data_IF_299031099111
#
_entry.id   IF_299031099111
#
_cell.length_a   1.000
_cell.length_b   1.000
_cell.length_c   1.000
_cell.angle_alpha   90.00
_cell.angle_beta   90.00
_cell.angle_gamma   90.00
#
_symmetry.space_group_name_H-M   'P 1'
#
loop_
_entity.id
_entity.type
_entity.pdbx_description
1 polymer ?
#
# COMPACT_ATOMS: atom_id res chain seq x y z
N UNK A 1 5.07 25.20 6.35
CA UNK A 1 5.59 25.78 5.32
C UNK A 1 4.03 25.13 4.16
N UNK A 2 3.44 26.42 3.62
CA UNK A 2 1.87 25.61 2.98
C UNK A 2 2.70 24.82 1.97
N UNK A 3 1.49 23.86 1.56
CA UNK A 3 1.49 23.36 0.56
C UNK A 3 1.88 23.80 -0.38
N UNK A 4 2.42 23.16 -1.62
CA UNK A 4 2.84 23.51 -3.03
C UNK A 4 1.46 24.30 -3.87
N UNK A 5 1.26 25.75 -4.35
CA UNK A 5 -0.22 25.83 -5.06
C UNK A 5 -0.25 24.96 -6.05
N UNK A 6 0.29 24.54 -6.93
CA UNK A 6 0.09 23.09 -7.94
C UNK A 6 -0.66 22.28 -7.52
N UNK A 7 -0.24 21.74 -6.65
CA UNK A 7 -0.65 20.95 -5.46
C UNK A 7 -2.35 20.70 -5.04
N UNK A 8 -2.19 22.36 -4.58
CA UNK A 8 -3.56 22.22 -3.94
C UNK A 8 -4.57 22.62 -5.14
N UNK A 9 -4.50 23.03 -6.18
CA UNK A 9 -5.46 23.21 -6.87
C UNK A 9 -5.34 22.51 -7.93
N UNK A 10 -4.98 20.96 -7.73
CA UNK A 10 -4.99 19.57 -8.26
C UNK A 10 -5.82 19.16 -7.00
N UNK A 11 -5.63 18.92 -6.19
CA UNK A 11 -5.99 18.36 -4.85
C UNK A 11 -7.48 19.05 -4.79
N UNK A 12 -8.51 20.06 -5.53
CA UNK A 12 -9.68 20.94 -5.30
C UNK A 12 -10.41 20.04 -6.16
N UNK A 13 -9.77 19.65 -7.58
CA UNK A 13 -10.13 19.02 -8.77
C UNK A 13 -10.10 17.18 -8.20
N UNK A 14 -9.41 16.85 -7.21
CA UNK A 14 -9.59 15.35 -6.74
C UNK A 14 -10.64 14.73 -5.96
N UNK A 15 -10.43 15.79 -4.89
CA UNK A 15 -11.10 15.17 -3.52
C UNK A 15 -12.91 15.69 -3.42
N UNK A 16 -13.97 15.04 -3.39
CA UNK A 16 -15.08 15.77 -2.61
C UNK A 16 -14.83 17.70 -2.18
N UNK A 17 -15.72 17.86 -3.04
CA UNK A 17 -16.07 19.50 -1.66
C UNK A 17 -15.58 19.31 -0.62
N UNK A 18 -17.41 18.79 -0.45
CA UNK A 18 -17.13 18.65 1.24
C UNK A 18 -16.46 17.89 2.13
N UNK A 19 -15.62 17.23 1.54
CA UNK A 19 -14.21 16.49 2.23
C UNK A 19 -13.01 17.22 1.81
N UNK A 20 -12.81 18.26 0.92
CA UNK A 20 -11.77 19.42 0.68
C UNK A 20 -10.71 19.92 2.23
N UNK A 21 -11.66 20.82 2.90
CA UNK A 21 -11.19 21.58 4.25
C UNK A 21 -10.49 20.45 4.99
N UNK A 22 -11.54 19.47 5.83
CA UNK A 22 -10.93 18.23 5.96
C UNK A 22 -9.50 17.38 5.81
N UNK A 23 -9.35 17.31 3.98
CA UNK A 23 -8.17 16.79 3.76
C UNK A 23 -6.86 17.81 4.22
N UNK A 24 -7.22 18.66 3.75
CA UNK A 24 -6.48 20.07 3.81
C UNK A 24 -5.62 20.41 5.48
N UNK A 25 -6.82 20.32 6.14
CA UNK A 25 -6.29 20.33 7.44
C UNK A 25 -5.42 19.02 8.43
N UNK A 26 -5.74 17.75 7.34
CA UNK A 26 -5.02 16.92 7.59
C UNK A 26 -3.14 16.55 7.92
N UNK A 27 -3.08 17.58 6.61
CA UNK A 27 -1.72 18.07 6.25
C UNK A 27 -0.96 18.79 7.46
N UNK A 28 -1.28 19.20 8.02
CA UNK A 28 -0.74 19.55 9.40
C UNK A 28 -1.11 19.07 10.59
N UNK A 29 -2.41 18.63 10.89
CA UNK A 29 -2.44 17.61 12.25
C UNK A 29 -1.27 16.65 12.02
N UNK A 30 -1.42 16.31 13.43
CA UNK A 30 -0.61 15.36 13.84
C UNK A 30 -1.49 13.96 13.22
N UNK A 31 -0.89 12.65 13.16
CA UNK A 31 -1.38 11.55 12.69
C UNK A 31 -0.81 10.34 13.59
N UNK A 32 -1.68 9.80 14.03
CA UNK A 32 -1.35 8.40 15.31
C UNK A 32 -0.90 7.67 14.30
N UNK A 33 0.20 7.13 15.46
CA UNK A 33 0.95 6.04 15.23
C UNK A 33 0.23 4.73 15.56
N UNK A 34 0.12 4.15 14.07
CA UNK A 34 -0.52 3.01 13.47
C UNK A 34 0.65 1.90 13.44
N UNK A 35 0.42 0.93 14.24
CA UNK A 35 1.06 -0.57 13.99
C UNK A 35 -0.08 -1.76 13.85
N UNK A 36 0.74 -3.08 13.79
CA UNK A 36 -0.01 -4.37 13.85
C UNK A 36 0.73 -5.30 14.67
N UNK A 37 0.47 -6.44 15.29
CA UNK A 37 0.96 -7.53 15.92
C UNK A 37 1.78 -8.50 14.87
N UNK A 38 2.73 -8.67 15.12
CA UNK A 38 3.84 -9.49 14.86
C UNK A 38 3.26 -11.19 15.15
N UNK A 39 2.02 -11.62 14.29
CA UNK A 39 1.80 -12.77 14.91
C UNK A 39 2.58 -14.16 14.59
N UNK A 40 3.35 -13.85 13.83
CA UNK A 40 4.45 -14.91 13.73
C UNK A 40 5.08 -15.12 15.17
N UNK A 41 5.69 -14.23 15.59
CA UNK A 41 6.45 -13.91 16.51
C UNK A 41 5.43 -14.58 18.13
N UNK A 42 4.27 -13.65 18.01
CA UNK A 42 3.71 -13.79 19.64
C UNK A 42 2.11 -13.70 19.26
N UNK A 43 1.80 -14.67 19.91
CA UNK A 43 -0.38 -13.76 20.02
C UNK A 43 -0.21 -12.67 19.89
N UNK A 44 -1.58 -12.29 19.55
CA UNK A 44 -1.96 -10.99 19.19
C UNK A 44 -2.96 -10.45 21.10
N UNK A 45 -3.58 -10.93 21.16
CA UNK A 45 -4.55 -10.62 22.59
C UNK A 45 -3.44 -10.41 23.63
N UNK A 46 -2.36 -11.80 23.77
CA UNK A 46 -1.06 -11.67 24.88
C UNK A 46 -0.75 -9.99 24.69
N UNK A 47 -0.16 -9.75 23.41
CA UNK A 47 0.96 -8.79 22.97
C UNK A 47 0.17 -7.45 23.13
N UNK A 48 -1.39 -7.14 22.99
CA UNK A 48 -1.79 -5.80 23.02
C UNK A 48 -2.35 -6.45 25.24
N UNK A 49 -2.73 -7.03 25.56
CA UNK A 49 -2.23 -6.78 26.76
C UNK A 49 -1.61 -6.65 27.83
N UNK A 50 -0.41 -6.67 27.30
CA UNK A 50 1.00 -5.96 27.53
C UNK A 50 1.46 -4.71 27.34
N UNK A 51 0.82 -4.22 26.17
CA UNK A 51 1.02 -3.07 25.82
C UNK A 51 -0.12 -2.42 26.76
N UNK A 52 -1.13 -2.00 27.20
CA UNK A 52 -1.80 -2.21 28.45
C UNK A 52 -1.53 -1.79 29.27
N UNK A 53 -0.95 -3.18 29.87
CA UNK A 53 -0.57 -3.01 31.30
C UNK A 53 0.85 -2.16 31.84
N UNK A 54 1.28 -1.84 30.61
CA UNK A 54 2.96 -0.70 30.29
C UNK A 54 2.19 1.02 29.99
N UNK A 55 0.71 1.31 29.98
CA UNK A 55 0.27 2.11 29.92
C UNK A 55 -0.16 2.49 28.89
N UNK A 56 0.64 1.80 27.11
CA UNK A 56 -0.11 1.98 26.36
C UNK A 56 -1.33 2.47 25.74
N UNK A 57 -1.86 3.47 25.31
CA UNK A 57 -3.23 3.75 24.70
C UNK A 57 -3.67 3.13 23.51
N UNK A 58 -3.65 1.75 23.36
CA UNK A 58 -3.70 1.01 22.39
C UNK A 58 -5.46 1.32 22.08
N UNK A 59 -5.47 1.07 20.43
CA UNK A 59 -7.36 1.72 19.89
C UNK A 59 -7.08 0.82 18.77
N UNK A 60 -7.69 -0.46 18.68
CA UNK A 60 -7.94 -1.15 17.24
C UNK A 60 -8.70 -0.61 16.70
N UNK A 61 -8.18 -0.60 15.12
CA UNK A 61 -8.77 0.01 13.99
C UNK A 61 -10.35 -0.81 13.66
N UNK A 62 -11.19 -0.33 13.73
CA UNK A 62 -12.45 -0.75 13.60
C UNK A 62 -12.50 -1.16 12.14
N UNK A 63 -12.66 -2.47 11.61
CA UNK A 63 -13.02 -2.87 10.16
C UNK A 63 -12.03 -3.59 9.92
N UNK A 64 -10.77 -3.26 10.73
CA UNK A 64 -9.80 -3.88 9.70
C UNK A 64 -8.55 -4.42 10.63
N UNK A 65 -8.58 -5.80 10.42
CA UNK A 65 -8.47 -7.00 11.18
C UNK A 65 -6.72 -6.63 12.11
N UNK A 66 -6.38 -6.88 12.71
CA UNK A 66 -4.75 -6.70 13.35
C UNK A 66 -4.57 -5.54 13.58
N UNK A 67 -5.56 -4.39 12.88
CA UNK A 67 -4.59 -3.07 13.04
C UNK A 67 -5.18 -2.00 14.00
N UNK A 68 -3.85 -1.61 14.72
CA UNK A 68 -4.02 -1.21 15.62
C UNK A 68 -3.23 0.70 15.79
N UNK A 69 -3.53 1.42 16.47
CA UNK A 69 -2.93 2.58 16.66
C UNK A 69 -3.09 3.39 18.10
N UNK A 70 -2.53 4.28 18.17
CA UNK A 70 -2.12 5.39 19.80
C UNK A 70 -1.89 6.36 18.89
N UNK A 71 -3.00 7.27 19.52
CA UNK A 71 -2.39 8.83 19.75
C UNK A 71 -1.33 9.29 19.11
N UNK A 72 -0.92 10.43 18.95
CA UNK A 72 0.50 10.75 18.11
C UNK A 72 1.38 11.36 18.99
N UNK A 73 0.73 11.62 20.18
CA UNK A 73 1.81 12.10 21.38
C UNK A 73 1.76 11.25 22.32
N UNK A 74 1.18 9.66 21.87
CA UNK A 74 1.89 8.31 22.89
C UNK A 74 2.48 7.82 21.96
N UNK A 75 3.07 8.14 21.14
CA UNK A 75 4.02 7.39 20.09
C UNK A 75 5.58 7.33 20.96
N UNK A 76 5.82 7.92 21.92
CA UNK A 76 6.64 7.41 22.40
C UNK A 76 6.88 6.28 23.40
N UNK A 77 6.17 6.55 24.03
CA UNK A 77 5.55 5.33 25.42
C UNK A 77 5.45 3.83 24.44
N UNK A 78 4.58 4.02 23.12
CA UNK A 78 4.90 2.90 22.64
C UNK A 78 6.09 2.28 22.09
N UNK A 79 6.95 3.40 21.27
CA UNK A 79 8.17 3.11 21.13
C UNK A 79 9.09 2.55 22.18
N UNK A 80 8.86 2.87 23.91
CA UNK A 80 9.33 2.45 24.63
C UNK A 80 8.97 1.47 25.17
N UNK A 81 8.00 0.77 24.92
CA UNK A 81 7.03 -0.68 25.47
C UNK A 81 8.01 -2.15 25.25
N UNK A 82 7.94 -3.00 25.76
CA UNK A 82 8.63 -3.91 26.01
C UNK A 82 8.42 -4.90 24.55
N UNK A 83 6.87 -4.90 24.09
CA UNK A 83 6.65 -5.81 22.75
C UNK A 83 6.84 -4.96 21.25
N UNK A 84 7.35 -3.48 21.33
CA UNK A 84 8.32 -2.68 20.43
C UNK A 84 9.93 -3.31 20.69
N UNK A 85 10.39 -3.68 21.97
CA UNK A 85 11.20 -3.58 21.95
C UNK A 85 12.42 -5.30 21.68
N UNK A 86 11.47 -5.99 21.82
CA UNK A 86 11.24 -7.45 21.09
C UNK A 86 10.61 -7.93 19.88
N UNK A 87 9.84 -6.40 18.98
CA UNK A 87 9.70 -6.65 17.82
C UNK A 87 8.67 -7.97 17.79
N UNK A 88 7.70 -7.62 18.73
CA UNK A 88 6.24 -8.28 18.50
C UNK A 88 5.52 -7.17 18.28
N UNK A 89 5.44 -6.11 17.80
CA UNK A 89 4.82 -5.47 17.02
C UNK A 89 6.04 -4.39 15.77
N UNK A 90 4.72 -4.58 14.84
CA UNK A 90 5.27 -2.88 13.52
C UNK A 90 5.32 -2.33 13.34
N UNK A 91 5.45 -0.87 13.67
CA UNK A 91 5.10 0.25 13.50
C UNK A 91 4.79 0.94 11.57
N UNK A 92 3.20 0.70 11.34
CA UNK A 92 3.03 0.99 9.78
C UNK A 92 1.88 1.19 9.99
N UNK A 93 1.58 2.36 9.29
CA UNK A 93 0.60 3.79 8.92
C UNK A 93 -0.40 2.38 8.51
N UNK A 94 -1.86 2.96 9.02
CA UNK A 94 -3.13 2.11 8.51
C UNK A 94 -3.40 1.85 7.36
N UNK A 95 -3.17 3.30 6.66
CA UNK A 95 -3.43 3.12 5.08
C UNK A 95 -2.48 1.87 4.06
N UNK A 96 -0.96 1.95 4.62
CA UNK A 96 -0.23 1.08 4.01
C UNK A 96 -0.81 -0.18 4.67
N UNK A 97 -1.33 -0.68 5.55
CA UNK A 97 -1.68 -2.28 5.89
C UNK A 97 -3.24 -2.47 5.17
N UNK A 98 -3.59 -1.62 4.58
CA UNK A 98 -4.68 -2.09 3.32
C UNK A 98 -4.17 -2.66 2.30
N UNK A 99 -2.81 -2.59 1.61
CA UNK A 99 -2.87 -3.35 0.39
C UNK A 99 -2.84 -4.69 0.09
N UNK A 100 -1.75 -5.27 1.55
CA UNK A 100 -1.98 -6.57 1.98
C UNK A 100 -2.78 -7.24 2.18
N UNK A 101 -4.03 -6.71 3.25
CA UNK A 101 -5.58 -6.92 3.30
C UNK A 101 -5.97 -6.96 2.21
N UNK A 102 -6.50 -5.94 1.34
CA UNK A 102 -7.30 -5.98 0.04
C UNK A 102 -6.56 -7.26 -1.09
N UNK A 103 -5.35 -7.40 -0.90
CA UNK A 103 -4.86 -8.46 -1.64
C UNK A 103 -5.18 -10.12 -1.15
N UNK A 104 -5.79 -10.40 0.25
CA UNK A 104 -6.17 -11.07 0.66
C UNK A 104 -5.83 -12.64 -0.05
N UNK A 105 -3.89 -12.70 0.24
CA UNK A 105 -3.24 -14.13 0.39
C UNK A 105 -4.08 -14.98 1.09
N UNK A 106 -4.31 -16.07 0.74
CA UNK A 106 -4.62 -17.86 1.30
C UNK A 106 -3.43 -18.21 2.01
N UNK A 107 -3.33 -18.94 2.96
CA UNK A 107 -1.99 -19.93 4.03
C UNK A 107 -1.86 -20.72 2.36
N UNK A 108 -0.29 -20.59 2.01
CA UNK A 108 0.41 -21.37 1.01
C UNK A 108 0.45 -20.93 -0.13
N UNK A 109 -0.25 -19.56 -0.09
CA UNK A 109 0.08 -19.11 -1.58
C UNK A 109 1.72 -18.22 -1.91
N UNK A 110 2.02 -18.58 -3.44
CA UNK A 110 2.84 -17.91 -3.39
C UNK A 110 3.13 -16.13 -4.03
N UNK A 111 3.39 -15.61 -3.18
CA UNK A 111 3.23 -14.00 -3.69
C UNK A 111 4.21 -13.27 -3.82
N UNK A 112 4.36 -12.44 -5.32
CA UNK A 112 5.05 -11.85 -5.33
C UNK A 112 4.78 -9.66 -4.93
N UNK A 113 5.52 -9.72 -3.94
CA UNK A 113 6.13 -7.80 -3.58
C UNK A 113 6.97 -7.33 -4.36
N UNK A 114 6.69 -6.95 -5.98
CA UNK A 114 7.34 -6.01 -6.77
C UNK A 114 8.20 -5.21 -6.45
N UNK A 115 7.90 -4.16 -5.56
CA UNK A 115 8.78 -3.09 -4.43
C UNK A 115 8.59 -3.03 -3.20
N UNK A 116 9.31 -3.98 -2.92
CA UNK A 116 9.18 -4.19 -1.46
C UNK A 116 9.83 -4.02 -0.39
N UNK A 117 10.73 -2.64 -0.63
CA UNK A 117 11.55 -2.23 0.30
C UNK A 117 10.74 -1.27 0.85
N UNK A 118 10.82 -0.32 2.44
CA UNK A 118 10.94 -1.33 3.68
C UNK A 118 10.98 -2.60 4.37
N UNK A 119 10.03 -3.32 3.36
CA UNK A 119 9.40 -4.49 4.12
C UNK A 119 8.63 -4.53 5.11
N UNK A 120 8.06 -3.67 5.08
CA UNK A 120 6.57 -3.35 5.65
C UNK A 120 5.49 -4.42 5.33
N UNK A 121 4.89 -4.05 4.08
CA UNK A 121 3.95 -5.21 3.42
C UNK A 121 4.59 -6.13 3.89
N UNK A 122 5.91 -6.59 2.99
CA UNK A 122 6.46 -7.68 2.75
C UNK A 122 6.05 -8.65 3.98
N UNK A 123 6.59 -8.28 5.49
CA UNK A 123 6.33 -8.85 6.51
C UNK A 123 4.83 -9.07 7.13
N UNK A 124 4.43 -8.39 6.13
CA UNK A 124 2.60 -8.84 6.74
C UNK A 124 1.74 -9.43 5.94
N UNK A 125 2.78 -9.83 4.15
CA UNK A 125 2.17 -11.12 3.58
C UNK A 125 2.51 -12.34 4.02
N UNK A 126 3.73 -12.42 5.19
CA UNK A 126 5.07 -12.99 4.77
C UNK A 126 3.83 -13.74 6.12
N UNK A 127 3.48 -13.09 7.30
CA UNK A 127 2.63 -13.72 7.99
C UNK A 127 1.08 -13.82 7.78
N UNK A 128 0.54 -13.34 6.57
CA UNK A 128 -0.86 -14.01 5.87
C UNK A 128 -0.78 -15.03 5.25
N UNK A 129 0.49 -15.49 4.56
CA UNK A 129 0.56 -16.54 3.59
C UNK A 129 1.09 -18.18 4.52
N UNK A 130 1.74 -17.63 5.99
CA UNK A 130 2.14 -18.25 6.46
C UNK A 130 2.85 -19.40 6.06
N UNK A 131 3.92 -20.49 7.45
CA UNK A 131 4.88 -20.67 7.08
C UNK A 131 5.15 -21.57 5.85
N UNK A 132 4.12 -22.50 4.90
CA UNK A 132 3.81 -22.84 4.06
C UNK A 132 3.59 -22.11 2.76
N UNK A 133 3.49 -20.97 2.62
CA UNK A 133 3.61 -20.02 1.40
C UNK A 133 5.30 -19.39 1.79
N UNK A 134 4.91 -18.65 0.44
CA UNK A 134 6.01 -17.91 -0.29
C UNK A 134 6.05 -16.43 -0.43
N UNK A 135 7.03 -15.67 -0.15
CA UNK A 135 7.08 -14.11 -0.52
C UNK A 135 8.28 -13.66 -1.26
N UNK A 136 7.97 -13.96 -2.37
CA UNK A 136 9.14 -12.93 -3.59
C UNK A 136 9.28 -11.92 -3.22
N UNK A 137 10.27 -10.84 -2.54
CA UNK A 137 10.48 -9.54 -2.05
C UNK A 137 11.74 -9.17 -3.25
N UNK A 138 11.35 -8.05 -3.85
CA UNK A 138 12.02 -7.57 -4.92
C UNK A 138 12.38 -5.97 -4.67
N UNK A 139 13.13 -5.86 -4.47
CA UNK A 139 14.10 -4.31 -4.76
C UNK A 139 15.45 -3.93 -5.64
N UNK A 140 15.30 -2.96 -6.30
CA UNK A 140 16.09 -2.54 -6.90
C UNK A 140 17.37 -2.08 -6.21
N UNK A 141 17.16 -1.12 -5.58
CA UNK A 141 18.00 -0.20 -4.81
C UNK A 141 18.90 -0.51 -3.97
N UNK A 142 20.25 -1.16 -3.94
CA UNK A 142 20.93 -1.97 -2.99
C UNK A 142 20.80 -1.46 -1.58
N UNK A 143 20.83 -0.14 -1.39
CA UNK A 143 20.87 0.19 0.13
C UNK A 143 19.17 0.18 0.85
N UNK A 144 18.18 -0.04 -0.41
CA UNK A 144 16.80 -0.22 0.46
C UNK A 144 16.63 -1.86 0.35
N UNK A 145 17.45 -2.50 -0.50
CA UNK A 145 17.51 -4.23 -0.36
C UNK A 145 18.44 -4.35 1.18
N UNK A 146 19.32 -4.24 1.10
CA UNK A 146 19.65 -4.46 2.51
C UNK A 146 18.68 -4.37 3.84
N UNK A 147 18.21 -2.86 3.98
CA UNK A 147 16.96 -2.50 4.48
C UNK A 147 15.85 -3.42 4.91
N UNK A 148 15.22 -3.95 3.30
CA UNK A 148 14.12 -4.62 3.40
C UNK A 148 14.67 -5.76 4.06
N UNK A 149 16.09 -6.88 3.58
CA UNK A 149 16.60 -7.83 4.37
C UNK A 149 16.69 -7.73 5.70
N UNK A 150 17.38 -6.67 6.33
CA UNK A 150 17.74 -6.22 7.74
C UNK A 150 16.01 -6.34 8.42
N UNK A 151 15.03 -5.74 7.81
CA UNK A 151 13.75 -5.70 8.59
C UNK A 151 12.87 -6.96 8.42
N UNK A 152 12.97 -7.88 7.33
CA UNK A 152 12.21 -9.12 7.22
C UNK A 152 12.86 -9.83 8.17
N UNK A 153 14.01 -9.93 8.36
CA UNK A 153 14.49 -10.89 9.15
C UNK A 153 14.43 -10.92 10.28
N UNK A 154 14.45 -9.60 11.05
CA UNK A 154 14.06 -8.93 12.39
C UNK A 154 12.46 -9.09 12.65
N UNK A 155 11.99 -9.13 11.92
CA UNK A 155 10.04 -9.66 12.38
C UNK A 155 10.06 -11.02 11.95
N UNK A 156 11.00 -12.25 11.84
CA UNK A 156 10.73 -13.44 11.93
C UNK A 156 10.56 -13.96 10.65
N UNK A 157 10.23 -13.03 9.16
CA UNK A 157 9.59 -13.84 7.87
C UNK A 157 10.39 -14.53 7.51
N UNK A 158 10.84 -15.80 7.85
CA UNK A 158 11.55 -16.83 7.04
C UNK A 158 10.80 -17.37 5.67
N UNK A 159 10.14 -17.15 5.34
CA UNK A 159 9.65 -17.48 4.18
C UNK A 159 9.19 -16.58 3.20
N UNK A 160 10.02 -15.53 3.09
CA UNK A 160 10.71 -14.39 2.35
C UNK A 160 11.75 -14.53 1.63
N UNK A 161 11.64 -14.69 0.13
CA UNK A 161 12.73 -14.02 -0.84
C UNK A 161 12.73 -13.04 -1.45
N UNK A 162 14.16 -12.95 -0.91
CA UNK A 162 14.45 -11.49 -0.79
C UNK A 162 15.15 -11.08 -2.57
N UNK A 163 14.98 -10.76 -3.72
CA UNK A 163 15.73 -10.71 -4.52
C UNK A 163 16.47 -8.89 -5.52
N UNK A 164 17.01 -8.84 -5.26
CA UNK A 164 17.77 -7.43 -5.74
C UNK A 164 17.83 -7.54 -7.35
N UNK A 165 17.05 -6.72 -7.54
CA UNK A 165 16.46 -6.39 -8.91
C UNK A 165 15.92 -5.89 -9.91
N UNK A 166 15.61 -5.61 -11.42
CA UNK A 166 14.39 -4.34 -11.63
C UNK A 166 13.32 -5.33 -11.57
N UNK A 167 12.16 -4.53 -10.64
CA UNK A 167 10.93 -5.12 -10.68
C UNK A 167 10.14 -5.33 -12.48
N UNK A 168 10.77 -4.41 -12.65
CA UNK A 168 9.65 -4.12 -14.60
C UNK A 168 10.34 -5.09 -15.55
N UNK A 169 11.24 -6.19 -15.04
CA UNK A 169 11.18 -7.43 -15.66
C UNK A 169 11.21 -8.81 -15.32
N UNK A 170 10.85 -8.29 -13.96
CA UNK A 170 11.23 -10.32 -13.03
C UNK A 170 10.48 -11.37 -13.72
N UNK A 171 9.03 -10.81 -14.18
CA UNK A 171 8.06 -11.95 -14.98
C UNK A 171 8.82 -12.62 -16.08
N UNK A 172 10.07 -11.56 -16.43
CA UNK A 172 10.59 -12.90 -17.15
C UNK A 172 11.49 -14.35 -17.01
N UNK A 173 11.68 -13.97 -15.17
CA UNK A 173 12.10 -15.11 -14.59
C UNK A 173 10.77 -16.26 -14.46
N UNK A 174 10.03 -15.39 -13.96
CA UNK A 174 9.03 -16.36 -13.22
C UNK A 174 7.57 -16.03 -13.74
N UNK A 175 7.50 -16.33 -15.37
CA UNK A 175 6.49 -16.09 -15.74
C UNK A 175 4.86 -16.61 -15.45
N UNK A 176 3.81 -16.29 -15.00
CA UNK A 176 2.39 -16.65 -15.00
C UNK A 176 2.77 -17.52 -13.28
N UNK A 177 3.50 -17.59 -12.53
CA UNK A 177 3.92 -17.82 -11.43
C UNK A 177 3.41 -18.24 -10.28
N UNK A 178 2.89 -16.65 -9.75
CA UNK A 178 2.75 -16.12 -8.67
C UNK A 178 0.88 -16.56 -8.65
N UNK A 179 0.31 -16.79 -7.27
CA UNK A 179 -1.04 -16.89 -6.77
C UNK A 179 -1.64 -15.25 -6.63
N UNK A 180 -0.84 -14.67 -6.04
CA UNK A 180 -0.93 -13.12 -5.86
C UNK A 180 0.46 -12.10 -6.08
N UNK A 181 0.11 -10.90 -6.58
CA UNK A 181 1.13 -9.96 -6.56
C UNK A 181 0.44 -8.53 -6.37
N UNK A 182 1.29 -8.09 -5.60
CA UNK A 182 1.80 -6.59 -5.04
C UNK A 182 2.84 -5.92 -5.66
N UNK A 183 1.71 -4.73 -6.24
CA UNK A 183 2.47 -3.58 -7.09
C UNK A 183 2.26 -2.35 -5.65
N UNK A 184 2.99 -2.19 -4.56
CA UNK A 184 3.31 -1.01 -4.25
C UNK A 184 4.01 0.25 -4.68
N UNK A 185 3.67 0.76 -5.71
CA UNK A 185 4.45 1.61 -6.57
C UNK A 185 5.37 2.56 -5.89
N UNK A 186 6.52 2.46 -6.33
CA UNK A 186 6.88 4.21 -6.11
C UNK A 186 6.14 5.53 -6.96
N UNK A 187 6.11 6.67 -5.90
CA UNK A 187 5.13 7.21 -6.42
C UNK A 187 5.24 8.74 -6.30
N UNK A 188 4.75 9.67 -6.27
CA UNK A 188 4.87 11.19 -5.94
C UNK A 188 4.61 11.84 -4.19
N UNK A 189 4.36 10.20 -3.56
CA UNK A 189 4.19 10.38 -2.15
C UNK A 189 3.49 11.47 -2.08
N UNK A 190 2.60 12.08 -2.10
CA UNK A 190 1.55 13.38 -2.38
C UNK A 190 1.11 13.40 -0.34
N UNK A 191 0.34 11.90 -0.37
CA UNK A 191 -0.15 11.70 0.89
C UNK A 191 0.74 11.54 1.51
N UNK A 192 2.01 11.46 2.06
CA UNK A 192 2.91 11.80 3.03
C UNK A 192 3.45 12.92 3.26
N UNK A 193 2.88 14.02 2.37
CA UNK A 193 2.91 15.60 2.73
C UNK A 193 2.96 15.98 3.63
N UNK A 194 3.71 17.02 4.91
CA UNK A 194 3.74 17.35 6.23
C UNK A 194 3.55 18.73 5.78
N UNK A 195 2.83 20.07 6.43
CA UNK A 195 3.23 21.28 5.90
C UNK A 195 4.26 21.90 7.28
N UNK A 196 4.96 21.32 8.44
CA UNK A 196 5.47 20.94 9.27
C UNK A 196 7.40 20.29 8.60
N UNK A 197 6.97 19.59 7.72
CA UNK A 197 7.89 18.92 7.20
C UNK A 197 8.74 18.79 5.75
N UNK A 198 9.59 19.82 5.48
CA UNK A 198 9.92 20.33 4.02
C UNK A 198 10.24 19.20 3.10
N UNK A 199 11.02 18.64 3.61
CA UNK A 199 11.64 17.13 2.77
C UNK A 199 10.60 16.38 2.15
N UNK A 200 9.36 16.44 2.86
CA UNK A 200 8.03 15.92 2.12
C UNK A 200 7.30 15.99 0.71
N UNK A 201 8.09 17.30 0.87
CA UNK A 201 7.45 18.55 -0.50
C UNK A 201 8.44 18.77 -1.19
N UNK A 202 9.71 18.39 -1.24
CA UNK A 202 11.11 19.02 -1.76
C UNK A 202 11.29 18.45 -3.54
N UNK A 203 10.72 17.08 -3.70
CA UNK A 203 11.02 16.34 -4.30
C UNK A 203 9.91 16.15 -5.56
N UNK A 204 9.04 16.84 -5.17
CA UNK A 204 7.31 16.89 -6.04
C UNK A 204 7.29 17.80 -7.09
N UNK A 205 6.97 17.41 -7.90
CA UNK A 205 6.64 18.45 -9.38
C UNK A 205 5.48 17.54 -10.23
N UNK A 206 4.97 18.34 -10.49
CA UNK A 206 4.38 18.01 -12.20
C UNK A 206 5.25 17.00 -13.16
N UNK A 207 6.62 17.42 -13.51
CA UNK A 207 7.10 16.67 -14.12
C UNK A 207 7.44 15.08 -13.12
N UNK A 208 7.61 15.08 -11.93
CA UNK A 208 7.60 13.36 -11.08
C UNK A 208 6.84 12.63 -11.24
N UNK A 209 5.45 13.03 -11.11
CA UNK A 209 4.20 12.66 -11.61
C UNK A 209 4.46 11.78 -12.50
N UNK A 210 4.82 12.24 -13.69
CA UNK A 210 4.55 11.74 -15.22
C UNK A 210 5.76 10.76 -15.27
N UNK A 211 6.91 11.03 -14.64
CA UNK A 211 8.25 9.67 -14.68
C UNK A 211 7.63 8.98 -13.78
N UNK A 212 6.79 9.08 -12.82
CA UNK A 212 6.42 8.10 -11.71
C UNK A 212 5.72 7.00 -12.33
N UNK A 213 4.22 7.71 -13.26
CA UNK A 213 3.86 7.12 -13.81
C UNK A 213 3.84 6.22 -14.99
N UNK A 214 5.58 6.82 -15.96
CA UNK A 214 5.80 5.58 -16.51
C UNK A 214 6.73 4.86 -16.31
N UNK A 215 6.80 4.95 -14.88
CA UNK A 215 7.38 3.65 -14.20
C UNK A 215 6.59 2.49 -13.67
N UNK A 216 5.40 3.03 -12.95
CA UNK A 216 4.33 2.70 -12.57
C UNK A 216 3.63 1.41 -13.53
N UNK A 217 3.28 2.14 -14.92
CA UNK A 217 3.19 1.15 -16.10
C UNK A 217 3.85 0.10 -15.92
N UNK A 218 4.96 0.40 -16.14
CA UNK A 218 5.81 -1.00 -16.38
C UNK A 218 5.92 -2.11 -15.74
N UNK A 219 5.33 -1.36 -14.14
CA UNK A 219 5.83 -2.20 -12.89
C UNK A 219 4.35 -3.11 -13.08
N UNK A 220 3.33 -2.57 -13.13
CA UNK A 220 1.85 -3.10 -13.05
C UNK A 220 1.95 -3.82 -13.75
N UNK A 221 2.29 -3.53 -15.61
CA UNK A 221 2.63 -4.72 -16.65
C UNK A 221 3.26 -5.68 -16.22
N UNK A 222 4.60 -5.72 -15.17
CA UNK A 222 5.22 -6.84 -15.22
C UNK A 222 4.44 -7.70 -13.75
N UNK A 223 3.80 -7.07 -13.02
CA UNK A 223 3.01 -8.06 -11.74
C UNK A 223 2.16 -8.71 -12.67
N UNK A 224 1.22 -8.30 -13.80
CA UNK A 224 0.30 -8.76 -14.90
C UNK A 224 0.64 -10.16 -15.11
N UNK A 225 2.10 -9.67 -15.79
CA UNK A 225 2.63 -10.91 -16.21
C UNK A 225 3.25 -12.05 -15.50
N UNK A 226 3.64 -11.57 -14.58
CA UNK A 226 3.97 -12.81 -13.03
C UNK A 226 2.70 -13.28 -12.38
N UNK A 227 1.91 -12.49 -12.47
CA UNK A 227 0.64 -13.57 -11.97
C UNK A 227 0.37 -14.43 -12.92
N UNK A 228 -0.35 -15.61 -12.07
CA UNK A 228 -1.18 -16.99 -12.93
C UNK A 228 -2.81 -16.59 -13.59
N UNK A 229 -3.28 -16.62 -14.59
CA UNK A 229 -4.37 -16.94 -14.68
C UNK A 229 -5.36 -17.45 -13.52
N UNK A 230 -6.39 -16.76 -13.41
CA UNK A 230 -7.16 -16.96 -11.77
C UNK A 230 -6.54 -16.27 -10.35
N UNK A 231 -5.53 -15.95 -10.72
CA UNK A 231 -4.71 -15.28 -9.47
C UNK A 231 -5.34 -13.63 -9.56
N UNK A 232 -4.95 -13.28 -8.08
CA UNK A 232 -5.40 -11.75 -8.16
C UNK A 232 -3.80 -10.44 -8.11
N UNK A 233 -3.98 -9.58 -8.25
CA UNK A 233 -2.75 -8.53 -7.77
C UNK A 233 -3.56 -7.14 -7.74
N UNK A 234 -2.80 -6.71 -6.32
CA UNK A 234 -3.16 -5.20 -6.19
C UNK A 234 -1.86 -4.16 -6.34
N UNK A 235 -2.58 -3.52 -7.02
CA UNK A 235 -2.13 -2.01 -7.31
C UNK A 235 -2.30 -1.09 -6.30
N UNK A 236 -1.07 -0.47 -5.95
CA UNK A 236 -1.24 0.93 -4.99
C UNK A 236 -0.88 1.84 -5.05
N UNK A 237 -0.47 3.13 -4.10
CA UNK A 237 0.37 4.31 -3.93
C UNK A 237 -0.39 4.91 -3.04
N UNK A 238 0.84 5.88 -2.23
CA UNK A 238 0.55 7.15 -1.55
C UNK A 238 0.66 8.80 -2.15
N UNK A 239 -0.30 8.34 -3.29
CA UNK A 239 -0.16 9.74 -3.72
C UNK A 239 -1.56 10.12 -4.52
N UNK A 240 -2.43 11.09 -4.73
CA UNK A 240 -3.43 11.94 -4.97
C UNK A 240 -3.98 11.48 -6.28
N UNK A 241 -2.25 11.59 -7.13
CA UNK A 241 -2.57 12.16 -8.40
C UNK A 241 -3.10 11.29 -9.31
N UNK A 242 -4.03 11.65 -9.79
CA UNK A 242 -4.82 10.64 -11.13
C UNK A 242 -4.12 9.92 -12.27
N UNK A 243 -2.79 10.26 -12.89
CA UNK A 243 -2.10 10.45 -13.61
C UNK A 243 -1.21 8.68 -12.88
N UNK A 244 -1.03 8.52 -12.04
CA UNK A 244 -0.09 7.24 -11.24
C UNK A 244 -1.22 6.81 -11.18
N UNK A 245 -2.30 6.97 -10.53
CA UNK A 245 -3.72 6.26 -9.90
C UNK A 245 -4.69 5.57 -11.44
N UNK A 246 -5.93 6.42 -11.40
CA UNK A 246 -6.38 5.80 -12.21
C UNK A 246 -6.16 5.69 -13.98
N UNK A 247 -4.69 6.66 -13.86
CA UNK A 247 -3.80 6.35 -15.16
C UNK A 247 -3.18 5.50 -15.53
N UNK A 248 -2.76 4.84 -14.38
CA UNK A 248 -1.92 3.91 -14.50
C UNK A 248 -3.07 2.64 -14.94
N UNK A 249 -3.72 2.25 -14.66
CA UNK A 249 -4.55 1.09 -14.42
C UNK A 249 -5.62 1.35 -15.44
N UNK A 250 -6.13 2.33 -16.03
CA UNK A 250 -7.19 2.16 -17.36
C UNK A 250 -6.04 2.14 -18.38
N UNK A 251 -4.85 2.25 -18.55
CA UNK A 251 -3.85 2.23 -19.56
C UNK A 251 -3.17 0.44 -19.50
N UNK A 252 -3.13 -0.04 -18.60
CA UNK A 252 -3.34 -1.72 -18.43
C UNK A 252 -4.60 -2.36 -18.76
N UNK A 253 -5.14 -1.84 -18.42
CA UNK A 253 -6.82 -2.46 -18.74
C UNK A 253 -7.00 -2.17 -20.69
N UNK A 254 -6.68 -1.50 -20.86
CA UNK A 254 -6.53 -1.29 -22.44
C UNK A 254 -5.87 -2.27 -23.01
N UNK A 255 -4.50 -2.23 -22.47
CA UNK A 255 -3.41 -3.39 -22.91
C UNK A 255 -3.71 -4.67 -22.95
N UNK A 256 -4.29 -5.23 -21.77
CA UNK A 256 -4.68 -6.54 -21.87
C UNK A 256 -6.37 -6.94 -22.27
N UNK A 257 -7.11 -6.06 -22.24
CA UNK A 257 -8.31 -6.19 -22.19
C UNK A 257 -9.09 -6.90 -21.35
N UNK A 258 -9.60 -8.19 -21.93
CA UNK A 258 -10.93 -8.38 -21.28
C UNK A 258 -9.35 -10.58 -20.62
N UNK A 259 -8.05 -10.09 -20.66
CA UNK A 259 -7.55 -10.84 -19.84
C UNK A 259 -7.11 -10.42 -18.20
N UNK A 260 -7.59 -9.23 -17.81
CA UNK A 260 -7.67 -8.33 -16.41
C UNK A 260 -8.73 -7.36 -16.66
N UNK A 261 -9.41 -7.87 -15.11
CA UNK A 261 -10.72 -7.21 -14.41
C UNK A 261 -10.51 -6.13 -13.31
N UNK A 262 -10.51 -5.05 -13.24
CA UNK A 262 -11.02 -4.71 -11.82
C UNK A 262 -12.09 -5.19 -10.99
N UNK A 263 -11.75 -5.64 -9.95
CA UNK A 263 -12.93 -6.28 -8.97
C UNK A 263 -12.57 -5.39 -7.77
N UNK A 264 -13.81 -5.80 -6.53
CA UNK A 264 -13.81 -5.24 -5.50
C UNK A 264 -12.71 -5.44 -4.82
N UNK A 265 -11.94 -4.01 -4.24
CA UNK A 265 -10.84 -4.45 -3.26
C UNK A 265 -11.23 -5.04 -1.89
N UNK A 266 -12.63 -5.11 -1.55
CA UNK A 266 -12.95 -5.70 -0.05
C UNK A 266 -11.99 -4.96 0.67
N UNK A 267 -11.97 -3.37 1.04
CA UNK A 267 -12.02 -3.01 1.91
C UNK A 267 -12.59 -2.72 3.19
N UNK A 268 -13.12 -2.42 4.27
CA UNK A 268 -13.51 -1.99 5.39
C UNK A 268 -14.65 -1.36 4.80
N UNK A 269 -16.19 -1.56 5.06
CA UNK A 269 -17.33 -1.23 4.81
C UNK A 269 -17.86 -0.31 5.99
N UNK A 270 -17.43 -0.67 7.14
CA UNK A 270 -17.41 0.22 8.68
C UNK A 270 -16.51 1.03 9.07
N UNK A 271 -16.58 1.54 9.90
CA UNK A 271 -15.37 2.13 10.62
C UNK A 271 -14.52 3.48 10.06
N UNK A 272 -13.52 3.86 10.71
CA UNK A 272 -13.02 5.21 9.92
C UNK A 272 -12.41 4.89 8.64
N UNK A 273 -11.70 3.79 8.28
CA UNK A 273 -11.40 3.35 6.86
C UNK A 273 -12.44 3.68 5.81
N UNK A 274 -13.66 2.61 6.06
CA UNK A 274 -14.86 3.08 5.40
C UNK A 274 -15.06 4.54 4.99
N UNK A 275 -15.27 5.69 6.31
CA UNK A 275 -15.67 6.60 6.50
C UNK A 275 -14.93 7.60 5.88
N UNK A 276 -13.71 7.29 5.18
CA UNK A 276 -12.68 7.92 4.08
C UNK A 276 -12.18 7.49 2.68
N UNK A 277 -12.55 5.81 2.63
CA UNK A 277 -13.11 5.97 1.49
C UNK A 277 -14.16 6.02 0.32
N UNK A 278 -13.31 6.64 -0.91
CA UNK A 278 -14.12 6.90 -1.99
C UNK A 278 -13.58 6.42 -3.28
N UNK A 279 -14.88 6.20 -4.17
CA UNK A 279 -14.41 5.70 -5.45
C UNK A 279 -13.40 6.07 -6.37
N UNK A 280 -12.82 5.71 -7.04
CA UNK A 280 -11.85 6.06 -8.07
C UNK A 280 -12.29 7.05 -8.99
N UNK A 281 -11.74 7.86 -9.55
CA UNK A 281 -12.36 8.93 -10.10
C UNK A 281 -12.77 8.64 -12.02
N UNK A 282 -13.99 9.00 -12.12
CA UNK A 282 -14.58 8.89 -13.32
C UNK A 282 -13.74 9.90 -15.00
N UNK A 283 -13.38 11.09 -14.17
CA UNK A 283 -12.40 11.64 -15.48
C UNK A 283 -11.38 12.15 -14.78
N UNK A 284 -10.84 13.21 -15.27
CA UNK A 284 -9.19 13.50 -15.40
C UNK A 284 -8.74 14.59 -15.91
N UNK A 285 -9.03 16.17 -16.16
CA UNK A 285 -8.59 17.06 -17.33
C UNK A 285 -9.23 17.13 -18.48
N UNK A 286 -11.17 16.27 -18.22
CA UNK A 286 -11.70 16.20 -18.83
C UNK A 286 -11.85 15.05 -19.96
N UNK A 287 -10.83 14.17 -19.69
CA UNK A 287 -10.73 12.76 -20.16
C UNK A 287 -11.74 11.92 -19.34
N UNK A 288 -12.64 10.95 -19.83
CA UNK A 288 -13.23 10.23 -19.11
C UNK A 288 -12.39 9.11 -18.77
N UNK A 289 -12.64 7.92 -17.59
CA UNK A 289 -12.41 6.83 -18.09
C UNK A 289 -12.87 6.16 -17.65
N UNK A 290 -13.07 4.66 -18.10
CA UNK A 290 -14.25 3.53 -17.83
C UNK A 290 -14.60 2.97 -16.91
N UNK A 291 -15.89 3.33 -16.60
CA UNK A 291 -16.97 3.47 -15.47
C UNK A 291 -16.31 1.79 -14.36
N UNK A 292 -15.56 1.20 -15.13
CA UNK A 292 -15.12 -0.08 -13.96
C UNK A 292 -13.83 0.67 -12.98
N UNK A 293 -13.47 1.94 -13.18
CA UNK A 293 -12.46 2.31 -12.71
C UNK A 293 -13.40 3.39 -11.17
N UNK A 294 -14.54 3.35 -11.16
CA UNK A 294 -14.98 3.44 -9.47
C UNK A 294 -15.14 2.33 -8.73
N UNK A 295 -14.56 1.29 -9.04
CA UNK A 295 -14.46 -0.12 -8.28
C UNK A 295 -13.01 0.50 -7.58
N UNK A 296 -12.29 0.94 -7.94
CA UNK A 296 -10.92 1.46 -7.27
C UNK A 296 -11.29 2.16 -5.85
N UNK A 297 -10.36 2.56 -5.17
CA UNK A 297 -10.23 2.84 -3.82
C UNK A 297 -9.45 3.82 -3.92
N UNK A 298 -10.19 5.41 -3.24
CA UNK A 298 -8.85 6.53 -2.81
C UNK A 298 -9.55 6.70 -1.10
N UNK A 299 -8.33 6.33 -0.37
CA UNK A 299 -8.35 6.44 0.77
C UNK A 299 -7.89 7.84 1.17
N UNK A 300 -8.64 9.17 1.90
CA UNK A 300 -8.94 10.04 2.27
C UNK A 300 -7.77 10.29 3.31
N UNK A 301 -6.87 11.26 3.75
CA UNK A 301 -6.30 11.20 4.80
C UNK A 301 -7.13 12.04 5.70
N UNK A 302 -6.97 11.61 7.13
CA UNK A 302 -7.46 12.55 8.36
C UNK A 302 -6.23 12.07 10.05
N UNK A 303 -6.50 12.49 11.13
CA UNK A 303 -5.17 11.86 11.49
C UNK A 303 -5.05 10.61 11.97
N UNK A 304 -5.77 9.87 11.05
CA UNK A 304 -5.28 8.15 11.32
C UNK A 304 -4.56 7.97 10.06
N UNK A 305 -5.39 8.63 8.88
CA UNK A 305 -4.73 7.88 7.96
C UNK A 305 -4.21 8.49 6.71
N UNK A 306 -3.24 7.61 6.02
CA UNK A 306 -2.45 8.95 4.41
C UNK A 306 -3.30 8.51 3.63
N UNK A 307 -3.38 9.92 2.55
CA UNK A 307 -3.90 9.86 1.30
C UNK A 307 -3.37 8.09 0.66
N UNK A 308 -4.23 7.58 0.25
CA UNK A 308 -3.71 6.05 -0.37
C UNK A 308 -4.30 5.31 -1.68
N UNK A 309 -4.12 4.99 -2.07
CA UNK A 309 -4.63 4.85 -3.80
C UNK A 309 -4.80 3.02 -3.80
N UNK A 310 -5.87 2.29 -3.91
CA UNK A 310 -6.05 0.67 -4.59
C UNK A 310 -6.65 0.43 -5.54
N UNK A 311 -6.27 -0.54 -6.32
CA UNK A 311 -7.09 -1.00 -7.28
C UNK A 311 -6.84 -2.77 -7.16
N UNK A 312 -7.58 -3.43 -7.26
CA UNK A 312 -7.54 -4.69 -7.39
C UNK A 312 -7.97 -5.41 -8.61
N UNK A 313 -6.74 -6.46 -9.32
CA UNK A 313 -6.95 -6.84 -10.41
C UNK A 313 -7.35 -8.42 -10.30
N UNK A 314 -8.83 -8.71 -11.10
CA UNK A 314 -8.72 -10.04 -11.25
C UNK A 314 -7.73 -10.36 -12.68
N UNK A 315 -7.17 -11.61 -13.08
CA UNK A 315 -6.34 -12.48 -14.41
C UNK A 315 -7.31 -13.52 -14.70
N UNK A 316 -8.26 -12.75 -15.54
CA UNK A 316 -8.99 -14.24 -16.37
C UNK A 316 -8.31 -15.12 -16.88
N UNK A 317 -7.48 -14.64 -17.89
CA UNK A 317 -6.73 -15.68 -18.61
C UNK A 317 -5.09 -15.41 -18.75
N UNK A 318 -4.49 -16.04 -19.84
CA UNK A 318 -2.90 -16.32 -19.92
C UNK A 318 -2.61 -14.90 -20.65
N UNK A 319 -1.38 -14.21 -20.05
CA UNK A 319 -1.23 -12.35 -20.93
C UNK A 319 0.19 -12.91 -21.33
N UNK A 320 1.03 -14.06 -20.89
CA UNK A 320 2.02 -14.39 -21.76
C UNK A 320 2.08 -15.48 -23.33
N UNK A 321 2.11 -14.63 -24.29
CA UNK A 321 2.18 -15.73 -24.90
C UNK A 321 2.99 -17.15 -25.01
N UNK A 322 2.37 -17.92 -25.65
CA UNK A 322 2.59 -19.42 -25.49
C UNK A 322 3.38 -19.68 -26.84
N UNK A 323 4.71 -19.27 -26.73
CA UNK A 323 5.76 -19.61 -27.64
C UNK A 323 5.91 -21.02 -27.50
#
# INVERSE_FOLDING_TARGET
MPLPDPFVARLQQIVPADRLDAVLASFEAPIATGFRVNTMLRDEEETISVLMDEGVPVQAVEGVPGAYAVPADSRPVLLASRPYADGHIYIQNVSSQLAPIALAPRTGDRVLDLCAAPGSKTGQLSALVGRQGEVTAVEKVRPRFYKLKANVYAQGATNVLPWMGNGAVYWRREPESFDRVLVDAPCSTEGRFRTHDPETTAYWSPRKIREMRSKQVKLLWAGIQALKPGGTLVYSTCTFAPEENEGVVAKVLRTFGDAIEVVDAGLPTRGPVADQTVPGLDAWNDRPFDSTLATTRRVLPNTLLEGFYIAKLAKRSSTVDKS
#
